data_IF_828214745916
#
_entry.id   IF_828214745916
#
_cell.length_a   1.000
_cell.length_b   1.000
_cell.length_c   1.000
_cell.angle_alpha   90.00
_cell.angle_beta   90.00
_cell.angle_gamma   90.00
#
_symmetry.space_group_name_H-M   'P 1'
#
loop_
_entity.id
_entity.type
_entity.pdbx_description
1 polymer ?
#
# COMPACT_ATOMS: atom_id res chain seq x y z
N UNK A 1 17.66 -7.27 69.26
CA UNK A 1 18.55 -6.72 69.47
C UNK A 1 18.99 -6.52 67.82
N UNK A 2 18.54 -5.18 67.35
CA UNK A 2 19.61 -4.69 66.84
C UNK A 2 20.14 -5.14 65.11
N UNK A 3 20.07 -5.19 64.18
CA UNK A 3 20.66 -3.77 63.69
C UNK A 3 19.41 -3.22 61.91
N UNK A 4 19.20 -1.64 62.29
CA UNK A 4 18.72 -0.73 61.06
C UNK A 4 19.93 -0.87 60.31
N UNK A 5 19.59 -0.74 58.73
CA UNK A 5 19.95 0.24 58.17
C UNK A 5 19.78 0.19 56.85
N UNK A 6 18.63 1.05 56.62
CA UNK A 6 18.54 1.56 55.49
C UNK A 6 19.25 2.53 55.29
N UNK A 7 19.70 3.11 54.18
CA UNK A 7 20.47 3.93 53.66
C UNK A 7 20.71 4.07 52.01
N UNK A 8 20.54 4.99 51.45
CA UNK A 8 20.42 5.31 50.08
C UNK A 8 20.51 4.86 48.86
N UNK A 9 19.13 4.68 48.07
CA UNK A 9 18.95 4.48 46.66
C UNK A 9 19.74 6.19 46.17
N UNK A 10 20.92 6.38 45.65
CA UNK A 10 21.38 7.05 44.52
C UNK A 10 20.88 6.76 43.30
N UNK A 11 19.67 7.43 42.62
CA UNK A 11 19.46 7.61 41.29
C UNK A 11 20.74 7.32 40.86
N UNK A 12 21.33 6.89 39.55
CA UNK A 12 21.61 6.52 38.18
C UNK A 12 20.67 5.88 37.65
N UNK A 13 19.73 6.63 37.02
CA UNK A 13 19.00 7.12 35.81
C UNK A 13 19.94 6.51 34.90
N UNK A 14 20.74 6.05 34.38
CA UNK A 14 20.95 5.53 33.11
C UNK A 14 20.45 6.05 32.06
N UNK A 15 19.45 7.13 31.64
CA UNK A 15 18.80 7.78 30.18
C UNK A 15 18.30 6.30 29.24
N UNK A 16 17.49 6.39 29.15
CA UNK A 16 16.01 5.82 28.31
C UNK A 16 16.35 6.40 26.97
N UNK A 17 17.84 5.86 26.43
CA UNK A 17 17.57 5.42 25.05
C UNK A 17 18.73 4.69 24.34
N UNK A 18 18.26 3.74 23.58
CA UNK A 18 17.82 3.38 22.16
C UNK A 18 17.44 2.21 22.03
N UNK A 19 16.03 2.20 21.76
CA UNK A 19 14.98 1.17 21.12
C UNK A 19 14.31 1.82 19.84
N UNK A 20 14.87 1.32 18.61
CA UNK A 20 14.97 1.60 17.06
C UNK A 20 16.15 2.50 16.53
N UNK A 21 17.10 1.57 16.70
CA UNK A 21 18.34 1.56 15.08
C UNK A 21 18.98 0.47 15.12
N UNK A 22 18.15 -0.29 14.30
CA UNK A 22 18.39 -1.42 13.24
C UNK A 22 18.55 -1.05 12.50
N UNK A 23 19.81 -1.43 11.79
CA UNK A 23 20.05 -1.10 9.98
C UNK A 23 20.18 0.31 9.75
N UNK A 24 20.74 1.29 10.65
CA UNK A 24 21.74 2.60 10.35
C UNK A 24 23.36 1.70 10.19
N UNK A 25 23.44 2.00 9.11
CA UNK A 25 24.77 1.53 8.47
C UNK A 25 25.24 3.12 8.24
N UNK A 26 26.68 3.82 8.37
CA UNK A 26 26.85 4.84 7.69
C UNK A 26 27.84 4.23 6.36
N UNK A 27 27.35 4.77 5.17
CA UNK A 27 27.29 3.93 4.04
C UNK A 27 28.06 4.50 3.03
N UNK A 28 29.94 4.82 3.14
CA UNK A 28 30.04 5.60 1.83
C UNK A 28 29.50 6.29 0.96
N UNK A 29 29.88 7.30 -0.26
CA UNK A 29 29.09 6.99 -1.03
C UNK A 29 30.36 6.94 -2.56
N UNK A 30 31.25 5.85 -1.93
CA UNK A 30 32.20 5.38 -3.15
C UNK A 30 31.02 4.54 -4.07
N UNK A 31 31.25 4.65 -5.37
CA UNK A 31 30.29 3.75 -6.64
C UNK A 31 31.51 2.78 -6.86
N UNK A 32 30.62 1.40 -6.10
CA UNK A 32 31.61 0.24 -6.45
C UNK A 32 29.86 -0.60 -6.78
N UNK A 33 29.68 -0.59 -7.64
CA UNK A 33 27.99 -1.39 -7.91
C UNK A 33 28.25 -2.87 -7.46
N UNK A 34 27.38 -3.40 -7.10
CA UNK A 34 27.01 -4.99 -6.93
C UNK A 34 25.39 -5.23 -7.72
N UNK A 35 25.74 -6.30 -7.89
CA UNK A 35 24.27 -6.85 -8.48
C UNK A 35 23.40 -7.48 -7.07
N UNK A 36 22.51 -7.35 -6.22
CA UNK A 36 21.99 -8.68 -5.47
C UNK A 36 21.39 -9.72 -5.85
N UNK A 37 21.26 -10.74 -5.31
CA UNK A 37 20.55 -11.70 -5.34
C UNK A 37 18.84 -11.66 -5.83
N UNK A 38 18.38 -10.38 -5.32
CA UNK A 38 16.97 -9.78 -5.52
C UNK A 38 17.10 -9.25 -7.23
N UNK A 39 18.62 -9.71 -8.17
CA UNK A 39 18.38 -8.83 -8.77
C UNK A 39 18.46 -7.11 -9.40
N UNK A 40 18.78 -6.80 -8.05
CA UNK A 40 18.76 -5.03 -7.83
C UNK A 40 19.96 -4.87 -7.96
N UNK A 41 20.11 -3.54 -8.52
CA UNK A 41 21.90 -2.89 -8.64
C UNK A 41 21.86 -2.23 -7.75
N UNK A 42 22.63 -2.28 -6.53
CA UNK A 42 23.32 -1.83 -5.41
C UNK A 42 24.60 -0.68 -5.64
N UNK A 43 24.44 0.56 -5.46
CA UNK A 43 25.64 1.90 -6.17
C UNK A 43 27.04 1.07 -5.21
N UNK A 44 26.72 0.54 -3.96
CA UNK A 44 27.59 -0.48 -3.31
C UNK A 44 26.98 -1.50 -2.36
N UNK A 45 28.19 -2.50 -1.43
CA UNK A 45 27.65 -3.25 -0.92
C UNK A 45 27.06 -3.02 0.05
N UNK A 46 28.06 -1.98 0.41
CA UNK A 46 27.01 -1.32 2.02
C UNK A 46 25.93 -0.74 2.01
N UNK A 47 25.40 -0.96 0.73
CA UNK A 47 23.80 -0.17 0.23
C UNK A 47 22.84 -1.17 0.13
N UNK A 48 23.41 -2.03 -0.63
CA UNK A 48 22.91 -4.13 -0.39
C UNK A 48 22.49 -4.18 1.30
N UNK A 49 23.34 -4.20 2.23
CA UNK A 49 23.27 -4.62 3.37
C UNK A 49 22.16 -3.86 4.10
N UNK A 50 22.22 -2.73 3.98
CA UNK A 50 21.30 -1.63 4.82
C UNK A 50 19.62 -1.73 3.88
N UNK A 51 19.20 -1.85 2.34
CA UNK A 51 18.04 -2.86 1.94
C UNK A 51 18.08 -4.50 2.58
N UNK A 52 18.72 -5.46 2.86
CA UNK A 52 18.63 -6.62 3.46
C UNK A 52 18.37 -6.45 4.80
N UNK A 53 18.37 -5.24 5.30
CA UNK A 53 18.34 -5.33 6.98
C UNK A 53 16.76 -4.83 7.15
N UNK A 54 16.73 -3.61 5.95
CA UNK A 54 15.33 -2.94 6.27
C UNK A 54 14.59 -3.35 6.19
N UNK A 55 14.33 -3.76 4.75
CA UNK A 55 13.45 -5.28 4.13
C UNK A 55 13.31 -6.50 4.95
N UNK A 56 14.44 -6.54 5.65
CA UNK A 56 14.46 -8.37 5.97
C UNK A 56 14.22 -9.05 5.79
N UNK A 57 15.20 -8.75 4.14
CA UNK A 57 15.04 -9.85 3.39
C UNK A 57 16.81 -10.45 3.03
N UNK A 58 16.92 -11.60 2.62
CA UNK A 58 18.20 -12.44 2.38
C UNK A 58 18.41 -12.12 1.37
N UNK A 59 19.12 -11.02 1.15
CA UNK A 59 20.17 -10.13 -0.12
C UNK A 59 21.55 -10.47 0.20
N UNK A 60 21.97 -11.38 -0.71
CA UNK A 60 23.42 -11.46 -0.93
C UNK A 60 23.64 -10.73 -2.36
N UNK A 61 25.07 -10.47 -2.37
CA UNK A 61 25.76 -9.60 -3.83
C UNK A 61 25.70 -11.10 -4.65
N UNK A 62 25.11 -11.51 -5.75
CA UNK A 62 25.05 -12.25 -6.44
C UNK A 62 26.57 -12.51 -7.81
N UNK A 63 26.73 -10.39 -7.98
CA UNK A 63 27.84 -10.36 -8.92
C UNK A 63 28.40 -9.42 -8.48
N UNK A 64 29.74 -9.21 -8.62
CA UNK A 64 30.48 -7.70 -8.83
C UNK A 64 29.73 -6.66 -10.11
N UNK A 65 29.52 -5.55 -9.82
CA UNK A 65 29.32 -4.40 -11.19
C UNK A 65 27.43 -4.75 -10.74
N UNK A 66 26.95 -4.18 -11.94
CA UNK A 66 25.48 -3.90 -11.77
C UNK A 66 24.91 -5.32 -12.83
N UNK A 67 23.60 -4.99 -12.16
CA UNK A 67 23.01 -6.36 -13.24
C UNK A 67 22.67 -6.66 -13.88
N UNK A 68 23.06 -7.48 -14.87
CA UNK A 68 23.15 -7.55 -16.34
C UNK A 68 21.76 -8.55 -16.69
N UNK A 69 20.71 -7.82 -17.21
CA UNK A 69 19.69 -8.41 -17.90
C UNK A 69 20.38 -9.71 -19.34
N UNK A 70 19.69 -10.97 -19.10
CA UNK A 70 20.02 -11.35 -20.53
C UNK A 70 18.43 -11.10 -21.11
N UNK A 71 19.08 -10.05 -22.46
CA UNK A 71 17.51 -9.73 -22.81
C UNK A 71 17.30 -10.48 -24.31
N UNK A 72 18.31 -12.04 -24.19
CA UNK A 72 17.51 -13.11 -25.80
C UNK A 72 16.36 -13.64 -25.13
N UNK A 73 15.79 -13.72 -25.56
CA UNK A 73 14.12 -14.95 -25.50
C UNK A 73 13.69 -15.09 -26.83
N UNK A 74 13.21 -16.38 -26.65
CA UNK A 74 12.42 -17.02 -28.01
C UNK A 74 10.90 -16.02 -28.01
N UNK A 75 10.42 -16.33 -29.14
CA UNK A 75 9.66 -15.90 -29.64
C UNK A 75 7.70 -16.46 -28.93
N UNK A 76 7.98 -17.57 -28.23
CA UNK A 76 6.71 -18.14 -27.90
C UNK A 76 6.34 -17.66 -27.06
N UNK A 77 4.75 -17.79 -27.68
CA UNK A 77 4.12 -16.89 -26.92
C UNK A 77 2.91 -17.81 -26.02
N UNK A 78 3.19 -17.82 -24.52
CA UNK A 78 3.09 -18.33 -23.14
C UNK A 78 2.83 -17.25 -21.68
N UNK A 79 1.89 -16.12 -22.24
CA UNK A 79 1.59 -15.02 -21.72
C UNK A 79 1.72 -15.27 -20.22
N UNK A 80 2.49 -14.10 -19.20
CA UNK A 80 2.69 -14.10 -17.90
C UNK A 80 2.03 -12.75 -17.42
N UNK A 81 1.84 -12.17 -15.92
CA UNK A 81 0.98 -11.18 -15.91
C UNK A 81 2.34 -10.77 -15.17
N UNK A 82 2.42 -9.78 -14.73
CA UNK A 82 3.13 -8.71 -14.08
C UNK A 82 2.48 -8.02 -12.85
N UNK A 83 2.86 -7.51 -11.64
CA UNK A 83 2.31 -6.83 -10.74
C UNK A 83 2.70 -5.31 -11.32
N UNK A 84 2.62 -4.75 -12.54
CA UNK A 84 2.88 -3.56 -12.91
C UNK A 84 1.89 -3.47 -13.99
N UNK A 85 0.57 -4.72 -14.33
CA UNK A 85 0.21 -5.13 -14.90
C UNK A 85 -0.06 -4.95 -16.42
N UNK A 86 1.50 -5.39 -16.88
CA UNK A 86 2.08 -5.36 -18.13
C UNK A 86 1.74 -7.25 -18.38
N UNK A 87 1.40 -7.44 -19.76
CA UNK A 87 1.61 -9.07 -19.85
C UNK A 87 3.04 -9.06 -20.90
N UNK A 88 3.85 -9.93 -20.12
CA UNK A 88 4.85 -10.65 -20.99
C UNK A 88 4.33 -11.91 -21.89
N UNK A 89 5.14 -11.66 -23.11
CA UNK A 89 4.76 -12.71 -23.87
C UNK A 89 5.44 -14.29 -23.25
N UNK A 90 6.31 -14.31 -22.45
CA UNK A 90 6.59 -15.86 -22.07
C UNK A 90 7.60 -15.38 -20.57
N UNK A 91 7.70 -16.34 -19.91
CA UNK A 91 8.71 -16.32 -18.65
C UNK A 91 10.17 -15.95 -18.74
N UNK A 92 10.56 -16.00 -19.92
CA UNK A 92 11.52 -15.12 -20.11
C UNK A 92 11.85 -13.89 -19.68
N UNK A 93 10.43 -13.12 -20.69
CA UNK A 93 10.47 -11.85 -21.18
C UNK A 93 10.19 -10.74 -19.62
N UNK A 94 9.30 -11.91 -18.80
CA UNK A 94 8.62 -11.69 -16.93
C UNK A 94 10.28 -11.49 -16.57
N UNK A 95 11.24 -11.90 -17.01
CA UNK A 95 12.49 -12.67 -15.63
C UNK A 95 13.19 -11.39 -15.92
N UNK A 96 13.36 -11.12 -17.38
CA UNK A 96 13.58 -10.20 -17.94
C UNK A 96 13.55 -8.33 -17.31
N UNK A 97 12.08 -8.29 -17.35
CA UNK A 97 11.82 -7.27 -16.63
C UNK A 97 11.68 -7.27 -15.28
N UNK A 98 11.80 -8.50 -14.15
CA UNK A 98 12.05 -8.44 -12.56
C UNK A 98 13.63 -8.52 -12.90
N UNK A 99 14.68 -8.20 -13.66
CA UNK A 99 15.85 -7.97 -13.63
C UNK A 99 16.05 -6.15 -13.78
N UNK A 100 15.30 -5.94 -14.59
CA UNK A 100 15.58 -4.48 -14.98
C UNK A 100 14.87 -3.64 -13.88
N UNK A 101 13.69 -3.87 -13.71
CA UNK A 101 13.07 -3.58 -12.44
C UNK A 101 12.19 -4.70 -11.49
N UNK A 102 13.26 -4.68 -10.43
CA UNK A 102 12.76 -5.65 -9.10
C UNK A 102 11.52 -5.40 -8.35
N UNK A 103 10.78 -4.07 -8.73
CA UNK A 103 9.63 -4.42 -8.36
C UNK A 103 8.53 -5.26 -9.03
N UNK A 104 8.94 -5.42 -10.30
CA UNK A 104 7.84 -6.40 -10.91
C UNK A 104 8.01 -7.56 -10.72
N UNK A 105 6.98 -8.16 -9.97
CA UNK A 105 6.36 -9.23 -9.52
C UNK A 105 5.63 -10.26 -10.03
N UNK A 106 5.51 -11.59 -10.59
CA UNK A 106 4.42 -12.48 -10.82
C UNK A 106 3.34 -12.27 -10.21
N UNK A 107 2.13 -12.20 -10.95
CA UNK A 107 0.84 -12.11 -10.58
C UNK A 107 0.56 -13.70 -10.95
N UNK A 108 0.30 -14.04 -12.04
CA UNK A 108 -0.64 -15.20 -12.88
C UNK A 108 -0.07 -15.72 -14.07
N UNK A 109 -0.18 -16.61 -14.32
CA UNK A 109 -0.08 -17.29 -15.74
C UNK A 109 -1.09 -16.28 -16.76
N UNK A 110 -0.72 -16.52 -18.26
CA UNK A 110 -1.64 -16.13 -18.93
C UNK A 110 -1.99 -14.33 -19.18
N UNK A 111 -2.48 -13.63 -19.68
CA UNK A 111 -2.27 -12.26 -19.93
C UNK A 111 -2.77 -11.37 -18.70
N UNK A 112 -2.35 -10.66 -18.78
CA UNK A 112 -3.21 -9.86 -17.40
C UNK A 112 -4.36 -9.77 -17.60
N UNK A 113 -5.13 -9.67 -16.82
CA UNK A 113 -6.56 -9.50 -16.52
C UNK A 113 -6.78 -8.57 -15.95
N UNK A 114 -7.18 -6.89 -16.16
CA UNK A 114 -7.65 -6.09 -16.18
C UNK A 114 -8.80 -6.77 -15.45
N UNK A 115 -8.90 -7.10 -13.70
CA UNK A 115 -10.31 -7.73 -12.98
C UNK A 115 -11.29 -6.45 -12.92
N UNK A 116 -11.97 -6.06 -13.92
CA UNK A 116 -12.90 -4.90 -14.01
C UNK A 116 -14.42 -5.56 -13.04
N UNK A 117 -14.09 -6.49 -12.34
CA UNK A 117 -15.39 -7.60 -11.98
C UNK A 117 -15.43 -7.01 -10.61
N UNK A 118 -15.30 -6.07 -10.24
CA UNK A 118 -15.91 -5.49 -8.78
C UNK A 118 -17.05 -5.96 -8.31
N UNK A 119 -17.70 -6.68 -7.60
CA UNK A 119 -18.39 -7.75 -6.85
C UNK A 119 -19.41 -6.22 -6.54
N UNK A 120 -20.81 -5.13 -7.20
CA UNK A 120 -20.99 -4.52 -6.77
C UNK A 120 -22.35 -4.73 -6.05
N UNK A 121 -22.60 -4.04 -5.18
CA UNK A 121 -23.95 -3.93 -4.26
C UNK A 121 -25.00 -3.19 -5.54
N UNK A 122 -26.05 -3.99 -5.06
CA UNK A 122 -27.60 -3.24 -5.85
C UNK A 122 -27.67 -2.18 -5.86
N UNK A 123 -27.36 -1.59 -4.55
CA UNK A 123 -27.90 -0.03 -4.09
C UNK A 123 -27.68 0.50 -5.25
N UNK A 124 -29.18 1.28 -5.15
CA UNK A 124 -29.29 2.49 -6.16
C UNK A 124 -28.62 4.21 -6.08
N UNK A 125 -27.96 4.25 -6.14
CA UNK A 125 -27.24 5.59 -5.68
C UNK A 125 -26.60 6.14 -7.32
N UNK A 126 -27.50 6.57 -8.05
CA UNK A 126 -27.34 6.81 -9.12
C UNK A 126 -26.03 8.02 -9.48
N UNK A 127 -25.26 7.81 -10.30
CA UNK A 127 -23.98 8.91 -11.16
C UNK A 127 -24.29 8.94 -12.30
N UNK A 128 -23.93 9.98 -13.49
CA UNK A 128 -23.59 10.45 -14.49
C UNK A 128 -22.28 10.39 -14.82
N UNK A 129 -21.91 9.55 -15.78
CA UNK A 129 -20.98 9.43 -16.98
C UNK A 129 -20.71 10.32 -17.44
N UNK A 130 -19.05 10.49 -18.11
CA UNK A 130 -19.29 11.68 -18.83
C UNK A 130 -19.89 11.19 -20.44
N UNK A 131 -19.69 10.25 -20.88
CA UNK A 131 -20.70 9.43 -22.16
C UNK A 131 -21.85 9.59 -22.05
N UNK A 132 -22.60 10.11 -20.77
CA UNK A 132 -24.00 11.17 -20.66
C UNK A 132 -24.77 9.81 -20.39
N UNK A 133 -24.44 8.52 -19.76
CA UNK A 133 -25.21 7.52 -19.24
C UNK A 133 -25.34 7.71 -17.90
N UNK A 134 -26.20 7.08 -17.23
CA UNK A 134 -26.50 6.95 -15.58
C UNK A 134 -25.93 5.41 -15.42
N UNK A 135 -25.20 5.67 -14.47
CA UNK A 135 -24.52 3.92 -13.65
C UNK A 135 -25.49 4.09 -12.35
N UNK A 136 -25.83 2.55 -12.31
CA UNK A 136 -26.73 2.42 -11.13
C UNK A 136 -26.04 3.01 -9.44
N UNK A 137 -24.69 2.76 -9.56
CA UNK A 137 -24.17 3.72 -8.18
C UNK A 137 -22.23 3.21 -8.93
N UNK A 138 -21.67 4.30 -8.00
CA UNK A 138 -19.84 4.37 -8.05
C UNK A 138 -19.22 2.95 -8.32
N UNK A 139 -19.59 2.19 -7.69
CA UNK A 139 -19.34 0.64 -8.13
C UNK A 139 -19.25 0.59 -10.27
N UNK A 140 -20.72 0.32 -10.04
CA UNK A 140 -20.78 -0.20 -11.71
C UNK A 140 -20.06 0.71 -12.85
N UNK A 141 -19.92 2.39 -12.15
CA UNK A 141 -18.89 3.48 -13.24
C UNK A 141 -17.81 3.16 -12.99
N UNK A 142 -17.26 2.28 -12.10
CA UNK A 142 -15.54 2.22 -11.93
C UNK A 142 -15.65 0.94 -12.73
N UNK A 143 -16.20 -0.13 -12.34
CA UNK A 143 -16.40 -1.01 -13.34
C UNK A 143 -16.36 -1.02 -14.86
N UNK A 144 -17.56 0.38 -15.35
CA UNK A 144 -17.32 0.64 -16.44
C UNK A 144 -15.87 1.44 -17.30
N UNK A 145 -15.33 2.27 -16.08
CA UNK A 145 -14.57 2.88 -16.36
C UNK A 145 -12.82 2.02 -16.65
N UNK A 146 -12.96 1.08 -16.07
CA UNK A 146 -11.95 -0.15 -16.39
C UNK A 146 -12.21 -0.60 -16.90
N UNK A 147 -13.51 -1.37 -17.83
CA UNK A 147 -13.37 -1.85 -18.50
C UNK A 147 -13.16 -1.47 -20.39
N UNK A 148 -13.24 -0.38 -19.64
CA UNK A 148 -12.33 0.43 -21.23
C UNK A 148 -11.86 1.84 -20.73
N UNK A 149 -10.59 1.69 -20.08
CA UNK A 149 -9.88 2.59 -19.80
C UNK A 149 -9.30 3.82 -20.91
N UNK A 150 -9.44 3.33 -22.12
CA UNK A 150 -9.76 4.42 -23.66
C UNK A 150 -10.75 5.28 -23.89
N UNK A 151 -11.69 5.02 -23.12
CA UNK A 151 -13.39 6.03 -23.49
C UNK A 151 -13.07 7.15 -22.71
N UNK A 152 -11.79 7.40 -21.40
CA UNK A 152 -11.54 8.50 -20.98
C UNK A 152 -13.30 8.85 -20.17
N UNK A 153 -14.07 7.86 -19.73
CA UNK A 153 -15.23 7.68 -18.66
C UNK A 153 -14.75 8.02 -17.77
N UNK A 154 -15.32 9.20 -17.30
CA UNK A 154 -14.90 10.07 -15.58
C UNK A 154 -16.84 10.27 -14.67
N UNK A 155 -17.17 10.62 -13.80
CA UNK A 155 -17.89 10.78 -13.31
C UNK A 155 -18.13 12.28 -13.30
N UNK A 156 -19.20 12.55 -13.86
CA UNK A 156 -19.77 14.00 -13.94
C UNK A 156 -20.51 14.21 -13.15
N UNK A 157 -21.24 13.74 -12.52
CA UNK A 157 -22.16 14.18 -11.10
C UNK A 157 -22.72 13.08 -10.59
N UNK A 158 -23.32 13.29 -9.52
CA UNK A 158 -23.97 12.52 -8.69
C UNK A 158 -25.29 12.72 -9.00
N UNK A 159 -26.23 11.70 -9.00
CA UNK A 159 -27.66 11.77 -9.69
C UNK A 159 -27.75 10.74 -10.91
N UNK A 160 -28.69 11.19 -11.77
CA UNK A 160 -29.15 10.24 -13.16
C UNK A 160 -28.66 11.51 -14.15
N UNK A 161 -27.99 11.47 -14.96
CA UNK A 161 -27.69 12.02 -16.16
C UNK A 161 -28.83 12.91 -17.00
N UNK A 162 -29.28 14.27 -17.16
CA UNK A 162 -30.10 14.67 -17.87
C UNK A 162 -30.45 14.13 -19.00
N UNK A 163 -32.00 13.73 -19.09
CA UNK A 163 -32.96 13.14 -19.97
C UNK A 163 -32.61 14.66 -20.96
N UNK A 164 -32.11 14.39 -22.34
CA UNK A 164 -32.39 15.14 -23.33
C UNK A 164 -33.50 15.14 -23.80
N UNK A 165 -34.36 15.42 -23.71
CA UNK A 165 -35.67 15.76 -24.23
C UNK A 165 -35.73 16.53 -25.40
N UNK A 166 -35.34 15.69 -26.43
CA UNK A 166 -35.65 16.19 -27.94
C UNK A 166 -37.35 16.49 -28.11
N UNK A 167 -37.97 17.61 -26.96
CA UNK A 167 -39.10 17.53 -27.26
C UNK A 167 -39.99 17.47 -28.43
N UNK A 168 -40.50 16.82 -29.05
CA UNK A 168 -41.55 16.73 -30.41
C UNK A 168 -42.47 15.72 -30.36
N UNK A 169 -43.06 16.10 -28.94
CA UNK A 169 -44.66 15.68 -28.63
C UNK A 169 -44.75 16.00 -27.89
N UNK A 170 -45.46 17.27 -26.85
CA UNK A 170 -46.00 17.20 -26.02
C UNK A 170 -47.81 16.92 -25.85
N UNK A 171 -48.48 15.93 -25.00
CA UNK A 171 -49.60 16.32 -24.94
C UNK A 171 -49.66 17.13 -23.49
N UNK A 172 -50.54 18.65 -23.96
CA UNK A 172 -51.01 19.62 -22.89
C UNK A 172 -52.38 18.29 -22.26
N UNK A 173 -52.24 18.41 -20.92
CA UNK A 173 -53.74 18.67 -20.43
C UNK A 173 -53.10 19.31 -18.51
N UNK A 174 -53.25 20.20 -17.77
CA UNK A 174 -54.37 20.68 -17.68
C UNK A 174 -54.17 20.31 -15.50
N UNK A 175 -53.67 21.80 -15.32
CA UNK A 175 -53.39 22.43 -13.56
C UNK A 175 -54.86 21.98 -12.66
N UNK A 176 -54.44 22.33 -11.70
CA UNK A 176 -54.55 23.23 -11.25
C UNK A 176 -53.65 23.39 -9.50
N UNK A 177 -53.26 24.97 -9.49
CA UNK A 177 -51.97 25.37 -8.47
C UNK A 177 -52.46 24.86 -7.12
N UNK A 178 -52.04 25.79 -6.34
CA UNK A 178 -52.02 26.17 -4.95
C UNK A 178 -50.64 26.20 -3.89
N UNK A 179 -50.34 27.32 -3.67
CA UNK A 179 -49.67 27.90 -2.72
C UNK A 179 -48.32 28.00 -2.42
N UNK A 180 -47.51 28.33 -1.86
CA UNK A 180 -46.08 29.25 -1.33
C UNK A 180 -46.73 29.36 0.01
N UNK A 181 -45.80 29.62 1.06
CA UNK A 181 -45.08 30.82 1.21
C UNK A 181 -43.69 30.87 1.58
N UNK A 182 -42.47 31.43 1.36
CA UNK A 182 -41.11 31.56 1.87
C UNK A 182 -41.45 32.06 3.38
N UNK A 183 -40.00 31.77 4.10
CA UNK A 183 -38.60 32.74 3.73
C UNK A 183 -37.63 32.58 4.45
N UNK A 184 -36.70 33.19 3.66
CA UNK A 184 -35.21 33.77 4.46
C UNK A 184 -34.00 32.59 4.86
N UNK A 185 -33.02 33.10 4.15
CA UNK A 185 -31.76 33.39 4.44
C UNK A 185 -30.55 31.91 4.94
N UNK A 186 -29.97 31.85 4.85
CA UNK A 186 -28.36 32.34 4.53
C UNK A 186 -27.53 31.94 4.13
N UNK A 187 -26.13 32.69 3.68
CA UNK A 187 -25.05 32.11 3.41
C UNK A 187 -24.19 31.45 4.38
N UNK A 188 -23.25 30.58 4.21
CA UNK A 188 -22.04 30.40 4.40
C UNK A 188 -20.55 29.41 3.99
N UNK A 189 -19.87 30.27 3.56
CA UNK A 189 -18.36 29.60 3.03
C UNK A 189 -17.73 28.77 4.25
N UNK A 190 -17.73 27.62 4.13
CA UNK A 190 -16.22 27.02 4.77
C UNK A 190 -15.82 25.74 4.30
N UNK A 191 -14.08 26.13 3.90
CA UNK A 191 -13.22 25.13 4.06
C UNK A 191 -13.73 23.73 4.74
N UNK A 192 -12.85 22.56 4.39
CA UNK A 192 -12.74 21.45 5.03
C UNK A 192 -11.40 21.28 5.86
N UNK A 193 -11.82 21.29 7.23
CA UNK A 193 -10.79 20.99 8.54
C UNK A 193 -9.63 19.28 7.67
N UNK A 194 -8.53 19.36 7.93
CA UNK A 194 -7.56 18.52 8.34
C UNK A 194 -7.94 17.52 8.89
N UNK A 195 -8.23 16.14 8.74
CA UNK A 195 -8.51 15.20 9.79
C UNK A 195 -7.09 14.51 10.28
N UNK A 196 -6.61 14.75 11.56
CA UNK A 196 -5.22 14.20 12.21
C UNK A 196 -5.89 12.63 12.74
N UNK A 197 -5.26 11.89 12.42
CA UNK A 197 -5.71 10.16 13.06
C UNK A 197 -5.11 10.10 14.12
N UNK A 198 -5.81 9.54 15.11
CA UNK A 198 -5.72 8.80 16.57
C UNK A 198 -5.20 7.39 16.07
N UNK A 199 -4.21 7.52 17.83
CA UNK A 199 -3.54 6.33 18.24
C UNK A 199 -4.62 5.88 18.92
N UNK A 200 -4.79 4.38 19.18
CA UNK A 200 -4.89 3.68 20.17
C UNK A 200 -4.22 3.08 20.62
N UNK A 201 -3.88 3.04 21.67
CA UNK A 201 -3.09 2.03 23.41
C UNK A 201 -4.19 1.31 23.17
N UNK A 202 -3.66 -0.10 23.16
CA UNK A 202 -4.41 -1.23 24.20
C UNK A 202 -3.23 -2.20 25.10
N UNK A 203 -2.99 -1.87 26.12
CA UNK A 203 -2.40 -2.77 27.32
C UNK A 203 -2.84 -4.23 27.08
N UNK A 204 -2.25 -5.21 27.34
CA UNK A 204 -2.52 -6.61 28.09
C UNK A 204 -0.62 -7.21 28.08
N UNK A 205 -0.31 -8.01 28.51
CA UNK A 205 -0.65 -8.33 30.42
C UNK A 205 0.87 -9.52 30.68
N UNK A 206 0.97 -8.77 31.97
CA UNK A 206 2.01 -9.80 32.11
C UNK A 206 2.33 -11.29 32.48
N UNK A 207 3.39 -12.25 31.93
CA UNK A 207 3.68 -13.39 32.84
C UNK A 207 5.36 -14.38 32.53
N UNK A 208 5.88 -13.90 33.55
CA UNK A 208 6.78 -15.27 34.06
C UNK A 208 7.92 -15.28 32.59
N UNK A 209 9.13 -14.89 33.56
CA UNK A 209 10.80 -15.47 33.10
C UNK A 209 11.35 -15.63 34.19
N UNK A 210 11.36 -15.87 35.23
CA UNK A 210 12.37 -15.81 36.45
C UNK A 210 12.97 -17.33 36.60
N UNK A 211 14.09 -17.66 35.47
CA UNK A 211 14.68 -18.76 35.82
C UNK A 211 15.82 -18.39 35.46
N UNK A 212 16.76 -17.91 35.80
CA UNK A 212 18.14 -17.75 35.71
C UNK A 212 19.43 -17.35 36.48
N UNK A 213 19.35 -17.40 37.96
CA UNK A 213 20.33 -17.02 39.05
C UNK A 213 20.45 -18.22 40.05
N UNK A 214 20.51 -19.47 39.56
CA UNK A 214 21.06 -20.69 40.63
C UNK A 214 21.92 -21.28 39.67
N UNK A 215 23.02 -21.28 39.27
CA UNK A 215 24.49 -21.52 39.14
C UNK A 215 25.56 -21.45 39.35
N UNK A 216 26.20 -20.20 39.95
CA UNK A 216 27.47 -19.62 40.59
C UNK A 216 27.37 -20.16 42.20
N UNK A 217 26.84 -20.91 42.46
CA UNK A 217 26.99 -21.42 44.03
C UNK A 217 26.70 -22.80 44.39
N UNK A 218 28.08 -23.59 43.36
CA UNK A 218 28.07 -24.62 43.32
C UNK A 218 29.08 -25.40 43.32
N UNK A 219 30.20 -25.24 43.16
CA UNK A 219 31.79 -25.77 43.12
C UNK A 219 32.50 -25.43 44.26
N UNK A 220 32.57 -25.58 45.23
CA UNK A 220 32.94 -25.58 46.69
C UNK A 220 32.23 -26.22 48.01
N UNK A 221 32.52 -27.92 47.66
CA UNK A 221 32.78 -28.88 48.13
C UNK A 221 32.73 -29.97 48.55
N UNK A 222 33.24 -31.48 48.18
CA UNK A 222 33.40 -32.33 47.95
C UNK A 222 33.41 -33.35 46.90
N UNK A 223 34.52 -33.41 46.91
CA UNK A 223 35.26 -34.97 46.74
C UNK A 223 37.27 -34.88 46.52
#
# INVERSE_FOLDING_TARGET
>A
MHLTSTIIAVLLAASTTTTTAQCELNCITVVDPVCGSNNKTYSNACLLQVDACTTKENITIARPGACVCNSICTMEFEPQCGSNGVTYGNKCSLKVAQCNDGLVKWISAGECTKSCDAVCTKEYQPVCGSDGKTYGNDCELKNAMCQDSTSGLVKVSDGECPVSLNTTKIPTSTSPSIVTPSPSSTSSSSSPPATTVPSSATAMATSAFTAALYVVLGLIVGF
#
